data_IF_112639063114
#
_entry.id   IF_112639063114
#
_cell.length_a   1.000
_cell.length_b   1.000
_cell.length_c   1.000
_cell.angle_alpha   90.00
_cell.angle_beta   90.00
_cell.angle_gamma   90.00
#
_symmetry.space_group_name_H-M   'P 1'
#
loop_
_entity.id
_entity.type
_entity.pdbx_description
1 polymer ?
#
# COMPACT_ATOMS: atom_id res chain seq x y z
N UNK A 1 -5.65 18.37 12.52
CA UNK A 1 -6.00 16.88 13.25
C UNK A 1 -5.78 15.49 12.48
N UNK A 2 -5.02 14.31 13.11
CA UNK A 2 -5.06 13.52 11.35
C UNK A 2 -5.31 12.26 12.91
N UNK A 3 -6.11 11.40 12.53
CA UNK A 3 -6.11 10.23 13.39
C UNK A 3 -6.58 9.09 12.73
N UNK A 4 -6.50 7.62 13.20
CA UNK A 4 -6.71 6.38 11.81
C UNK A 4 -7.66 5.67 13.19
N UNK A 5 -8.99 5.42 12.60
CA UNK A 5 -10.09 5.10 13.13
C UNK A 5 -9.74 3.82 12.40
N UNK A 6 -10.16 2.23 13.61
CA UNK A 6 -9.59 0.91 13.54
C UNK A 6 -11.20 0.90 13.78
N UNK A 7 -11.61 0.06 12.49
CA UNK A 7 -12.79 -1.01 12.59
C UNK A 7 -12.68 -2.40 13.19
N UNK A 8 -13.37 -2.34 14.30
CA UNK A 8 -13.44 -3.94 15.41
C UNK A 8 -14.96 -4.60 15.14
N UNK A 9 -14.05 -5.85 14.64
CA UNK A 9 -14.96 -7.13 13.99
C UNK A 9 -14.94 -8.12 15.23
N UNK A 10 -15.88 -8.01 15.95
CA UNK A 10 -16.29 -9.52 16.76
C UNK A 10 -17.34 -10.11 16.67
N UNK A 11 -17.31 -11.22 16.82
CA UNK A 11 -18.20 -12.10 17.19
C UNK A 11 -17.85 -13.26 18.64
N UNK A 12 -19.60 -13.55 19.65
CA UNK A 12 -19.08 -14.07 20.43
C UNK A 12 -18.52 -15.28 20.72
N UNK A 13 -18.28 -16.11 19.60
CA UNK A 13 -17.82 -17.51 19.51
C UNK A 13 -16.30 -17.30 18.43
N UNK A 14 -15.89 -16.03 18.55
CA UNK A 14 -14.37 -15.87 17.86
C UNK A 14 -13.66 -14.68 18.60
N UNK A 15 -12.37 -15.25 18.35
CA UNK A 15 -11.17 -13.94 18.57
C UNK A 15 -11.82 -12.58 17.93
N UNK A 16 -11.38 -11.44 18.44
CA UNK A 16 -11.35 -10.29 17.59
C UNK A 16 -10.52 -10.56 16.28
N UNK A 17 -10.76 -9.68 15.72
CA UNK A 17 -10.05 -9.78 13.87
C UNK A 17 -8.71 -8.65 14.18
N UNK A 18 -7.74 -9.09 13.99
CA UNK A 18 -6.36 -8.16 14.07
C UNK A 18 -6.77 -6.53 13.44
N UNK A 19 -6.16 -5.52 13.94
CA UNK A 19 -6.41 -4.00 12.95
C UNK A 19 -5.18 -3.90 11.99
N UNK A 20 -5.57 -4.30 10.61
CA UNK A 20 -4.63 -4.06 9.60
C UNK A 20 -5.03 -2.98 9.08
N UNK A 21 -3.40 -1.84 9.09
CA UNK A 21 -3.79 -1.17 8.46
C UNK A 21 -3.70 -0.90 6.84
N UNK A 22 -4.66 0.10 6.58
CA UNK A 22 -5.34 0.20 4.70
C UNK A 22 -5.67 -1.29 4.61
N UNK A 23 -6.75 -1.83 6.10
CA UNK A 23 -7.44 -3.19 5.44
C UNK A 23 -8.76 -2.63 6.17
N UNK A 24 -8.25 -2.63 7.42
CA UNK A 24 -9.95 -2.10 8.18
C UNK A 24 -9.48 -1.17 9.02
N UNK A 25 -8.67 -0.33 8.68
CA UNK A 25 -8.46 0.78 8.85
C UNK A 25 -9.14 2.25 8.15
N UNK A 26 -9.58 3.37 9.02
CA UNK A 26 -9.99 4.29 7.97
C UNK A 26 -9.10 5.83 8.62
N UNK A 27 -8.24 6.10 7.86
CA UNK A 27 -7.34 7.60 8.25
C UNK A 27 -8.74 8.47 7.71
N UNK A 28 -8.89 9.28 9.50
CA UNK A 28 -9.75 10.59 9.36
C UNK A 28 -8.79 11.92 9.44
N UNK A 29 -8.65 12.62 8.48
CA UNK A 29 -7.95 14.33 9.16
C UNK A 29 -8.87 15.57 8.71
N UNK A 30 -9.00 16.13 9.90
CA UNK A 30 -9.84 17.51 10.43
C UNK A 30 -8.80 18.69 10.08
N UNK A 31 -9.73 19.42 9.35
CA UNK A 31 -8.66 20.79 9.28
C UNK A 31 -9.30 21.49 8.85
N UNK A 32 -8.83 23.16 9.08
CA UNK A 32 -9.40 24.24 8.42
C UNK A 32 -9.20 24.82 7.08
N UNK A 33 -8.00 23.89 6.73
CA UNK A 33 -7.56 23.97 5.14
C UNK A 33 -7.73 22.96 4.51
N UNK A 34 -8.35 23.46 3.53
CA UNK A 34 -7.74 21.35 2.47
C UNK A 34 -6.36 20.83 2.55
N UNK A 35 -6.37 19.79 3.05
CA UNK A 35 -5.20 18.49 2.68
C UNK A 35 -5.32 17.80 1.92
N UNK A 36 -4.20 17.10 1.40
CA UNK A 36 -4.16 16.12 0.88
C UNK A 36 -4.82 15.05 0.88
N UNK A 37 -5.15 14.34 0.45
CA UNK A 37 -6.19 12.86 0.85
C UNK A 37 -5.85 11.80 -0.02
N UNK A 38 -5.60 11.15 0.63
CA UNK A 38 -5.34 9.65 -0.95
C UNK A 38 -6.00 8.37 -0.41
N UNK A 39 -6.98 8.27 -1.12
CA UNK A 39 -7.96 6.81 -1.46
C UNK A 39 -7.02 5.73 -2.33
N UNK A 40 -6.56 4.35 -1.90
CA UNK A 40 -5.90 3.81 -2.66
C UNK A 40 -6.38 2.10 -2.47
N UNK A 41 -6.09 1.68 -3.99
CA UNK A 41 -7.24 0.33 -3.87
C UNK A 41 -5.55 -0.51 -4.59
N UNK A 42 -5.46 -1.46 -4.11
CA UNK A 42 -4.18 -2.47 -4.67
C UNK A 42 -5.18 -3.92 -5.16
N UNK A 43 -4.65 -4.28 -6.70
CA UNK A 43 -5.20 -5.75 -7.36
C UNK A 43 -3.99 -6.20 -7.66
N UNK A 44 -3.80 -7.78 -7.02
CA UNK A 44 -3.15 -8.72 -7.24
C UNK A 44 -3.78 -9.22 -8.51
N UNK A 45 -2.49 -9.97 -9.24
CA UNK A 45 -2.33 -10.92 -10.29
C UNK A 45 -3.69 -11.41 -10.59
N UNK A 46 -4.47 -12.62 -8.82
CA UNK A 46 -5.26 -13.69 -8.70
C UNK A 46 -6.62 -12.64 -8.15
N UNK A 47 -6.16 -11.85 -7.96
CA UNK A 47 -7.70 -10.76 -7.46
C UNK A 47 -8.22 -10.96 -5.91
N UNK A 48 -7.56 -12.42 -5.21
CA UNK A 48 -7.60 -12.54 -4.20
C UNK A 48 -7.51 -11.67 -2.99
N UNK A 49 -5.78 -10.77 -3.13
CA UNK A 49 -5.16 -9.68 -2.15
C UNK A 49 -4.28 -10.52 -1.83
N UNK A 50 -3.72 -11.80 -2.39
CA UNK A 50 -2.40 -12.33 -1.93
C UNK A 50 -1.62 -12.40 -2.98
N UNK A 51 -0.08 -11.94 -2.69
CA UNK A 51 0.67 -11.81 -3.92
C UNK A 51 1.43 -12.97 -3.40
N UNK A 52 1.26 -13.50 -4.63
CA UNK A 52 2.37 -15.68 -4.29
C UNK A 52 3.49 -15.18 -5.28
N UNK A 53 4.33 -15.70 -4.56
CA UNK A 53 5.67 -16.18 -5.44
C UNK A 53 6.18 -17.41 -4.98
N UNK A 54 6.55 -17.90 -6.09
CA UNK A 54 6.43 -19.77 -6.15
C UNK A 54 7.59 -20.21 -5.22
N UNK A 55 8.58 -19.08 -5.29
CA UNK A 55 10.29 -19.97 -4.86
C UNK A 55 10.85 -18.80 -4.40
N UNK A 56 12.08 -19.18 -3.36
CA UNK A 56 13.54 -18.07 -2.87
C UNK A 56 13.90 -17.97 -3.76
N UNK A 57 14.04 -16.30 -3.91
CA UNK A 57 14.55 -16.06 -5.17
C UNK A 57 13.67 -15.25 -6.54
N UNK A 58 12.24 -16.19 -6.17
CA UNK A 58 11.34 -15.41 -7.36
C UNK A 58 10.56 -13.79 -6.92
N UNK A 59 10.31 -13.43 -8.29
CA UNK A 59 9.41 -12.08 -7.58
C UNK A 59 8.05 -12.12 -8.19
N UNK A 60 7.02 -11.47 -7.32
CA UNK A 60 6.23 -10.77 -8.64
C UNK A 60 5.50 -9.67 -8.06
N UNK A 61 4.35 -8.99 -8.75
CA UNK A 61 4.08 -7.91 -8.81
C UNK A 61 2.62 -7.72 -8.43
N UNK A 62 2.41 -6.14 -8.15
CA UNK A 62 0.63 -6.34 -7.74
C UNK A 62 0.63 -4.52 -8.43
N UNK A 63 -0.60 -4.58 -8.87
CA UNK A 63 -1.26 -2.85 -9.13
C UNK A 63 -1.48 -1.73 -8.17
N UNK A 64 -1.23 -0.84 -8.38
CA UNK A 64 -2.23 0.19 -7.26
C UNK A 64 -2.24 1.39 -8.05
N UNK A 65 -3.71 1.89 -7.47
CA UNK A 65 -3.84 2.36 -8.27
C UNK A 65 -4.35 3.75 -6.84
N UNK A 66 -4.49 4.94 -7.17
CA UNK A 66 -4.79 6.28 -6.08
C UNK A 66 -5.78 7.23 -6.11
N UNK A 67 -6.31 7.86 -5.97
CA UNK A 67 -7.07 8.90 -6.01
C UNK A 67 -6.40 9.78 -5.11
N UNK A 68 -6.30 11.52 -5.43
CA UNK A 68 -6.18 12.47 -4.31
C UNK A 68 -7.54 13.13 -4.22
N UNK A 69 -8.52 12.78 -3.32
CA UNK A 69 -10.08 13.53 -3.16
C UNK A 69 -9.62 14.39 -2.30
N UNK A 70 -8.36 15.38 -2.27
CA UNK A 70 -8.47 16.14 -1.07
C UNK A 70 -7.62 17.45 -1.79
N UNK A 71 -7.14 18.18 -1.34
CA UNK A 71 -5.90 19.27 -1.82
C UNK A 71 -4.77 18.90 -2.68
N UNK A 72 -4.23 19.38 -3.61
CA UNK A 72 -2.85 19.45 -4.59
C UNK A 72 -1.74 19.64 -3.28
N UNK A 73 -0.61 19.02 -3.89
CA UNK A 73 0.62 18.86 -2.90
C UNK A 73 1.27 17.46 -2.95
N UNK A 74 2.07 17.78 -2.03
CA UNK A 74 3.61 16.27 -2.14
C UNK A 74 2.55 15.60 -1.20
N UNK A 75 3.12 14.65 -1.86
CA UNK A 75 3.37 13.39 -1.36
C UNK A 75 4.05 12.44 -1.72
N UNK A 76 4.72 11.67 -1.06
CA UNK A 76 5.51 9.99 -0.62
C UNK A 76 4.85 8.93 -0.69
N UNK A 77 4.27 8.29 -1.92
CA UNK A 77 4.54 6.92 -2.02
C UNK A 77 6.07 6.17 -1.49
N UNK A 78 5.10 5.24 -0.62
CA UNK A 78 6.28 4.15 0.15
C UNK A 78 5.51 2.93 0.40
N UNK A 79 6.53 1.59 0.05
CA UNK A 79 6.23 0.25 0.29
C UNK A 79 7.03 0.07 1.40
N UNK A 80 6.60 -0.75 2.18
CA UNK A 80 7.28 -1.01 3.42
C UNK A 80 6.90 -3.09 3.45
N UNK A 81 7.18 -3.93 3.85
CA UNK A 81 6.68 -4.67 4.19
C UNK A 81 6.68 -4.75 5.95
N UNK A 82 6.37 -5.70 6.05
CA UNK A 82 5.65 -6.23 7.30
C UNK A 82 7.27 -6.53 8.43
N UNK A 83 7.51 -6.12 9.51
CA UNK A 83 8.68 -6.57 10.31
C UNK A 83 9.29 -7.46 10.09
N UNK A 84 10.57 -7.97 9.85
CA UNK A 84 11.08 -9.37 10.12
C UNK A 84 10.71 -9.89 8.58
N UNK A 85 10.02 -9.90 7.73
CA UNK A 85 9.57 -10.33 6.38
C UNK A 85 10.78 -10.20 5.76
N UNK A 86 11.59 -11.56 4.93
CA UNK A 86 12.63 -11.61 4.34
C UNK A 86 11.67 -11.50 3.05
N UNK A 87 11.77 -10.18 2.41
CA UNK A 87 11.15 -9.90 1.09
C UNK A 87 11.98 -8.19 0.92
N UNK A 88 12.30 -8.02 -0.15
CA UNK A 88 12.71 -6.78 -0.71
C UNK A 88 11.36 -6.19 -1.38
N UNK A 89 10.72 -5.06 -1.32
CA UNK A 89 9.76 -4.48 -1.86
C UNK A 89 10.60 -3.40 -2.48
N UNK A 90 9.56 -3.17 -3.88
CA UNK A 90 9.99 -1.58 -4.21
C UNK A 90 8.75 -1.10 -5.45
N UNK A 91 8.50 0.11 -5.81
CA UNK A 91 7.62 0.70 -6.66
C UNK A 91 8.01 1.69 -7.60
N UNK A 92 7.25 1.73 -8.30
CA UNK A 92 7.45 2.88 -9.72
C UNK A 92 6.20 3.51 -10.11
N UNK A 93 6.07 4.62 -10.05
CA UNK A 93 4.95 4.98 -11.22
C UNK A 93 4.41 4.71 -12.32
N UNK A 94 3.53 4.49 -12.67
CA UNK A 94 2.87 3.56 -13.92
C UNK A 94 2.18 4.60 -15.17
N UNK A 95 2.25 4.72 -16.26
CA UNK A 95 1.34 4.57 -17.68
C UNK A 95 0.43 4.37 -17.51
N UNK A 96 -0.43 4.68 -18.44
CA UNK A 96 -2.01 4.13 -18.74
C UNK A 96 -2.19 2.50 -19.24
N UNK A 97 -0.67 2.42 -19.80
CA UNK A 97 -0.52 0.95 -20.08
C UNK A 97 0.36 -0.37 -19.06
N UNK A 98 0.63 0.61 -17.67
CA UNK A 98 1.16 -0.40 -16.49
C UNK A 98 2.75 -0.24 -16.46
N UNK A 99 3.08 0.39 -17.07
CA UNK A 99 4.60 0.00 -17.48
C UNK A 99 5.21 1.48 -16.54
N UNK A 100 6.29 1.31 -15.73
CA UNK A 100 6.94 2.47 -15.35
C UNK A 100 7.43 3.57 -15.83
N UNK A 101 7.04 4.76 -15.62
CA UNK A 101 6.91 5.90 -16.16
C UNK A 101 8.71 6.25 -16.39
N UNK A 102 9.02 6.88 -17.66
CA UNK A 102 10.62 7.17 -17.88
C UNK A 102 11.58 6.03 -17.16
N UNK A 103 11.15 4.91 -17.38
CA UNK A 103 11.68 3.32 -17.36
C UNK A 103 12.35 3.67 -15.79
N UNK A 104 11.84 4.09 -15.15
CA UNK A 104 11.77 4.43 -13.68
C UNK A 104 12.31 2.77 -13.18
N UNK A 105 13.63 3.03 -12.81
CA UNK A 105 13.94 1.65 -11.46
C UNK A 105 12.99 1.71 -10.42
N UNK A 106 12.29 0.42 -10.68
CA UNK A 106 11.69 0.31 -8.58
C UNK A 106 12.42 0.51 -7.37
N UNK A 107 11.60 1.70 -6.69
CA UNK A 107 12.49 1.82 -5.54
C UNK A 107 11.08 2.09 -3.99
N UNK A 108 11.58 2.06 -3.22
CA UNK A 108 11.13 1.84 -1.72
C UNK A 108 10.41 2.94 -1.53
N UNK A 109 10.71 4.16 -2.13
CA UNK A 109 9.72 5.63 -1.93
C UNK A 109 9.66 6.31 -3.55
N UNK A 110 8.74 7.30 -3.42
CA UNK A 110 8.59 8.03 -4.59
C UNK A 110 8.04 9.18 -4.27
N UNK A 111 8.43 10.49 -4.50
CA UNK A 111 7.92 11.54 -4.02
C UNK A 111 7.07 11.87 -5.04
N UNK A 112 5.72 12.78 -4.94
CA UNK A 112 4.85 13.17 -6.27
C UNK A 112 4.47 14.69 -5.94
N UNK A 113 4.08 14.85 -6.95
CA UNK A 113 3.33 16.32 -7.03
C UNK A 113 2.00 15.96 -7.53
N UNK A 114 0.84 15.82 -6.82
CA UNK A 114 -0.46 15.09 -6.94
C UNK A 114 -1.93 16.23 -7.31
N UNK A 115 -2.30 16.66 -8.38
CA UNK A 115 -3.26 17.92 -8.32
C UNK A 115 -4.32 16.91 -7.58
N UNK A 116 -5.73 18.14 -7.03
CA UNK A 116 -6.86 17.41 -6.52
C UNK A 116 -7.94 16.74 -7.25
N UNK A 117 -8.40 16.00 -7.23
CA UNK A 117 -8.78 14.98 -7.93
C UNK A 117 -8.35 14.16 -9.11
N UNK A 118 -7.01 14.18 -8.89
CA UNK A 118 -5.97 13.58 -9.91
C UNK A 118 -6.29 11.87 -9.50
N UNK A 119 -5.52 11.18 -10.25
CA UNK A 119 -5.47 9.68 -10.12
C UNK A 119 -3.99 9.45 -10.50
N UNK A 120 -3.34 8.43 -9.27
CA UNK A 120 -2.14 7.98 -9.83
C UNK A 120 -2.15 6.57 -10.33
N UNK A 121 -1.08 5.80 -10.88
CA UNK A 121 -1.25 4.60 -10.82
C UNK A 121 0.46 3.65 -10.49
N UNK A 122 0.39 2.72 -9.64
CA UNK A 122 1.85 2.28 -9.64
C UNK A 122 1.94 0.32 -9.82
N UNK A 123 2.95 0.21 -10.31
CA UNK A 123 3.40 -1.10 -9.71
C UNK A 123 4.46 -1.04 -9.23
N UNK A 124 3.64 -2.62 -8.21
CA UNK A 124 4.57 -2.87 -6.78
C UNK A 124 5.37 -3.71 -7.02
N UNK A 125 6.81 -4.27 -6.80
CA UNK A 125 7.37 -5.34 -7.19
C UNK A 125 7.93 -5.69 -6.02
N UNK A 126 7.63 -7.21 -5.65
CA UNK A 126 8.05 -7.59 -4.70
C UNK A 126 9.05 -9.05 -4.90
N UNK A 127 10.17 -8.78 -4.02
CA UNK A 127 11.04 -10.15 -4.29
C UNK A 127 11.47 -11.37 -3.12
N UNK A 128 11.11 -12.47 -3.09
CA UNK A 128 11.76 -12.48 -1.83
C UNK A 128 13.17 -13.33 -1.52
N UNK A 129 13.42 -13.34 -0.95
CA UNK A 129 14.78 -13.47 0.14
C UNK A 129 14.62 -14.53 0.88
N UNK A 130 13.93 -15.08 1.06
CA UNK A 130 13.59 -16.33 2.19
C UNK A 130 12.05 -17.18 2.32
N UNK A 131 11.98 -17.67 2.91
CA UNK A 131 10.44 -18.19 2.85
C UNK A 131 9.05 -17.65 4.14
N UNK A 132 7.85 -17.17 3.59
CA UNK A 132 6.88 -16.69 3.84
C UNK A 132 6.02 -17.69 4.23
N UNK A 133 5.45 -17.79 5.10
CA UNK A 133 4.21 -19.00 5.27
C UNK A 133 2.75 -17.99 4.82
N UNK A 134 1.49 -18.27 4.89
CA UNK A 134 0.61 -17.61 4.51
C UNK A 134 -0.32 -17.57 5.84
N UNK A 135 -0.06 -15.97 5.65
CA UNK A 135 -0.46 -15.81 7.48
C UNK A 135 -1.09 -14.11 6.97
N UNK A 136 -2.42 -14.16 6.24
CA UNK A 136 -2.87 -12.87 5.64
C UNK A 136 -3.40 -11.49 6.86
N UNK A 137 -3.41 -12.09 7.55
CA UNK A 137 -3.13 -10.73 9.32
C UNK A 137 -1.94 -10.48 9.11
N UNK A 138 -0.84 -10.91 9.21
CA UNK A 138 0.67 -10.48 9.64
C UNK A 138 1.61 -10.56 8.42
N UNK A 139 1.68 -11.20 7.62
CA UNK A 139 2.40 -11.40 6.54
C UNK A 139 1.90 -10.38 5.10
N UNK A 140 2.18 -8.64 5.21
CA UNK A 140 1.33 -7.85 4.70
C UNK A 140 2.49 -7.31 4.03
N UNK A 141 2.55 -6.48 2.72
CA UNK A 141 3.43 -5.49 1.49
C UNK A 141 2.46 -4.08 2.06
N UNK A 142 2.72 -3.29 2.89
CA UNK A 142 2.05 -2.03 2.84
C UNK A 142 2.34 -0.91 1.81
N UNK A 143 1.50 0.04 1.23
CA UNK A 143 1.93 0.90 0.54
C UNK A 143 1.32 2.42 1.34
N UNK A 144 1.97 3.08 1.90
CA UNK A 144 1.62 4.37 2.95
C UNK A 144 2.30 5.42 1.77
N UNK A 145 0.96 6.51 1.40
CA UNK A 145 0.93 8.01 1.09
C UNK A 145 1.30 8.76 2.41
N UNK A 146 2.52 9.87 2.63
CA UNK A 146 2.68 10.25 3.77
C UNK A 146 2.79 11.50 2.69
N UNK A 147 2.34 12.58 3.65
CA UNK A 147 2.79 13.73 3.27
C UNK A 147 3.74 14.47 3.70
N UNK A 148 4.03 16.00 3.16
CA UNK A 148 5.29 16.70 3.52
C UNK A 148 5.45 16.65 4.94
N UNK A 149 4.61 16.90 5.82
CA UNK A 149 4.68 16.93 7.62
C UNK A 149 5.33 15.47 8.04
N UNK A 150 4.91 14.47 7.61
CA UNK A 150 5.27 12.88 7.82
C UNK A 150 3.79 12.48 8.23
N UNK A 151 2.80 12.68 7.94
CA UNK A 151 1.82 12.29 8.28
C UNK A 151 1.09 11.59 7.27
N UNK A 152 1.00 10.48 7.33
CA UNK A 152 -0.42 9.31 6.67
C UNK A 152 -1.33 10.00 5.72
N UNK A 153 -1.48 10.04 4.63
CA UNK A 153 -2.30 10.70 4.42
C UNK A 153 -3.70 9.84 3.35
N UNK A 154 -2.95 8.51 3.54
CA UNK A 154 -3.67 7.36 3.16
C UNK A 154 -2.78 5.94 3.35
N UNK A 155 -3.49 4.54 2.77
CA UNK A 155 -2.45 2.93 2.73
C UNK A 155 -3.46 2.16 2.14
N UNK A 156 -2.45 1.38 1.68
CA UNK A 156 -3.37 -0.11 0.76
C UNK A 156 -2.10 -1.09 1.19
N UNK A 157 -2.84 -2.56 1.30
CA UNK A 157 -2.22 -3.51 1.85
C UNK A 157 -2.44 -4.33 0.86
N UNK A 158 -1.71 -5.67 1.11
CA UNK A 158 -1.39 -6.91 0.22
C UNK A 158 -1.07 -7.89 1.37
N UNK A 159 -1.56 -9.12 1.01
CA UNK A 159 -0.71 -10.30 1.64
C UNK A 159 0.13 -10.94 1.07
N UNK A 160 1.01 -11.19 1.29
CA UNK A 160 2.40 -11.74 0.64
C UNK A 160 2.68 -13.38 1.26
N UNK A 161 2.67 -14.54 0.48
CA UNK A 161 3.45 -15.89 0.20
C UNK A 161 4.37 -15.87 -0.31
N UNK A 162 5.63 -16.96 0.11
CA UNK A 162 6.60 -17.63 -0.37
C UNK A 162 6.20 -19.32 -0.18
N UNK A 163 5.92 -19.43 -1.64
CA UNK A 163 5.97 -20.84 -1.67
C UNK A 163 7.38 -21.94 -1.43
#
# INVERSE_FOLDING_TARGET
MSDELELRFDCDNTAAVNTITGLNTFGLTVSNTPAIDMVALAATASGNGIVEIDNVGGAAAFALASANVGAAGFVTARVRSAAGLPLVAGLCQTNSSGLCLNNQTPRADWMLDVDANSTQTFSVFVTATGNVPLDPANNRIVVDFVNAAGGRVGASSVAVMVR
#
